data_IF_665314436122
#
_entry.id   IF_665314436122
#
_cell.length_a   1.000
_cell.length_b   1.000
_cell.length_c   1.000
_cell.angle_alpha   90.00
_cell.angle_beta   90.00
_cell.angle_gamma   90.00
#
_symmetry.space_group_name_H-M   'P 1'
#
loop_
_entity.id
_entity.type
_entity.pdbx_description
1 polymer ?
#
# COMPACT_ATOMS: atom_id res chain seq x y z
N UNK A 1 6.92 -20.35 27.61
CA UNK A 1 6.37 -21.44 27.15
C UNK A 1 6.86 -20.95 25.62
N UNK A 2 7.59 -21.35 24.72
CA UNK A 2 8.13 -20.99 23.25
C UNK A 2 7.04 -21.73 22.62
N UNK A 3 5.97 -21.35 21.65
CA UNK A 3 4.81 -21.59 21.12
C UNK A 3 5.33 -22.14 19.67
N UNK A 4 5.46 -23.13 20.05
CA UNK A 4 5.58 -24.30 18.37
C UNK A 4 4.76 -24.04 17.12
N UNK A 5 4.84 -22.68 16.61
CA UNK A 5 4.57 -22.40 15.01
C UNK A 5 5.58 -23.00 14.45
N UNK A 6 4.44 -23.75 12.88
CA UNK A 6 4.97 -24.10 11.87
C UNK A 6 5.78 -22.68 11.38
N UNK A 7 7.42 -23.52 10.60
CA UNK A 7 8.11 -22.67 10.53
C UNK A 7 7.69 -22.68 9.07
N UNK A 8 7.19 -21.40 7.84
CA UNK A 8 6.70 -20.92 6.59
C UNK A 8 8.02 -20.45 5.89
N UNK A 9 8.96 -19.62 6.41
CA UNK A 9 10.05 -19.04 5.33
C UNK A 9 10.70 -19.85 4.44
N UNK A 10 10.29 -21.05 4.36
CA UNK A 10 11.30 -21.68 3.24
C UNK A 10 10.14 -21.56 1.88
N UNK A 11 8.69 -21.52 2.35
CA UNK A 11 7.97 -21.75 1.29
C UNK A 11 7.38 -20.29 0.91
N UNK A 12 7.82 -19.66 1.99
CA UNK A 12 7.64 -18.06 1.54
C UNK A 12 8.69 -17.62 0.55
N UNK A 13 10.06 -18.03 0.91
CA UNK A 13 11.16 -17.40 -0.13
C UNK A 13 11.20 -18.23 -1.43
N UNK A 14 10.54 -19.28 -1.36
CA UNK A 14 9.87 -20.20 -2.37
C UNK A 14 9.33 -19.01 -3.39
N UNK A 15 8.07 -18.86 -2.90
CA UNK A 15 7.13 -18.38 -3.52
C UNK A 15 7.56 -16.87 -4.04
N UNK A 16 8.24 -15.73 -3.12
CA UNK A 16 8.67 -14.78 -3.34
C UNK A 16 10.04 -14.58 -4.10
N UNK A 17 10.64 -15.53 -4.52
CA UNK A 17 11.68 -15.88 -5.33
C UNK A 17 11.65 -15.95 -6.63
N UNK A 18 10.61 -16.91 -7.09
CA UNK A 18 10.04 -17.63 -8.19
C UNK A 18 10.31 -16.54 -9.24
N UNK A 19 10.19 -16.74 -10.26
CA UNK A 19 10.47 -15.75 -11.90
C UNK A 19 8.93 -15.28 -11.44
N UNK A 20 8.56 -14.03 -12.20
CA UNK A 20 7.58 -13.25 -11.64
C UNK A 20 7.28 -11.85 -12.47
N UNK A 21 6.76 -11.25 -13.21
CA UNK A 21 6.10 -10.15 -14.14
C UNK A 21 5.93 -9.39 -12.95
N UNK A 22 5.43 -10.02 -11.93
CA UNK A 22 4.89 -8.37 -10.48
C UNK A 22 5.70 -8.13 -10.06
N UNK A 23 5.76 -6.90 -9.44
CA UNK A 23 6.74 -6.17 -8.69
C UNK A 23 6.28 -7.18 -7.18
N UNK A 24 7.42 -6.42 -6.18
CA UNK A 24 7.37 -7.06 -5.25
C UNK A 24 6.11 -6.81 -4.11
N UNK A 25 6.18 -5.59 -4.08
CA UNK A 25 5.12 -4.86 -3.40
C UNK A 25 3.59 -5.47 -3.57
N UNK A 26 3.31 -6.07 -4.87
CA UNK A 26 1.98 -6.38 -5.10
C UNK A 26 1.77 -7.73 -5.02
N UNK A 27 2.86 -8.30 -4.79
CA UNK A 27 3.36 -9.78 -4.94
C UNK A 27 2.25 -10.86 -4.40
N UNK A 28 2.59 -10.82 -2.76
CA UNK A 28 1.69 -11.49 -1.73
C UNK A 28 -0.10 -11.42 -2.09
N UNK A 29 -0.91 -12.40 -1.41
CA UNK A 29 -1.82 -12.46 -1.85
C UNK A 29 -3.11 -10.80 -1.11
N UNK A 30 -2.08 -10.62 -0.08
CA UNK A 30 -3.02 -9.52 0.73
C UNK A 30 -2.84 -8.05 0.06
N UNK A 31 -1.15 -8.12 -0.47
CA UNK A 31 -0.63 -6.68 -0.86
C UNK A 31 -1.25 -6.03 -1.86
N UNK A 32 -2.01 -6.38 -2.48
CA UNK A 32 -2.95 -5.36 -3.41
C UNK A 32 -4.10 -5.09 -2.73
N UNK A 33 -4.56 -5.28 -1.46
CA UNK A 33 -5.41 -4.60 -1.11
C UNK A 33 -4.75 -3.99 0.12
N UNK A 34 -3.60 -4.32 0.55
CA UNK A 34 -3.48 -3.15 1.41
C UNK A 34 -2.22 -2.07 0.37
N UNK A 35 -1.65 -2.28 -1.01
CA UNK A 35 -1.52 -1.33 -1.92
C UNK A 35 -2.87 -0.28 -1.94
N UNK A 36 -3.80 -0.93 -2.31
CA UNK A 36 -4.90 -0.13 -3.04
C UNK A 36 -5.58 1.13 -1.74
N UNK A 37 -5.74 0.07 -0.66
CA UNK A 37 -5.58 1.60 0.54
C UNK A 37 -5.00 2.29 0.56
N UNK A 38 -3.38 1.99 1.03
CA UNK A 38 -2.63 3.08 0.83
C UNK A 38 -2.70 4.17 -0.15
N UNK A 39 -3.00 3.76 -1.63
CA UNK A 39 -2.71 5.11 -2.83
C UNK A 39 -4.45 5.37 -2.75
N UNK A 40 -5.12 4.74 -2.57
CA UNK A 40 -6.54 5.62 -2.10
C UNK A 40 -6.16 7.07 -0.93
N UNK A 41 -6.00 6.51 -0.17
CA UNK A 41 -5.76 7.53 1.23
C UNK A 41 -4.21 8.68 0.68
N UNK A 42 -3.50 8.21 -0.21
CA UNK A 42 -2.88 9.05 -0.81
C UNK A 42 -3.76 10.05 -2.05
N UNK A 43 -4.12 9.81 -2.69
CA UNK A 43 -5.22 10.27 -3.73
C UNK A 43 -6.09 11.61 -2.51
N UNK A 44 -6.74 10.73 -2.16
CA UNK A 44 -7.75 11.84 -1.31
C UNK A 44 -6.97 12.80 -0.63
N UNK A 45 -5.85 12.47 -0.29
CA UNK A 45 -4.89 13.41 0.48
C UNK A 45 -4.02 14.55 -0.61
N UNK A 46 -3.77 14.36 -1.79
CA UNK A 46 -3.22 14.95 -2.30
C UNK A 46 -4.41 15.63 -3.28
N UNK A 47 -5.74 15.16 -3.21
CA UNK A 47 -6.93 16.34 -3.87
C UNK A 47 -7.17 17.22 -2.81
N UNK A 48 -7.05 16.93 -1.70
CA UNK A 48 -7.51 17.41 -0.43
C UNK A 48 -6.60 18.93 -0.30
N UNK A 49 -5.05 18.48 -0.69
CA UNK A 49 -4.46 19.71 -0.57
C UNK A 49 -4.20 20.57 -1.58
N UNK A 50 -4.32 19.99 -2.59
CA UNK A 50 -4.76 21.03 -4.33
C UNK A 50 -5.95 21.46 -4.24
N UNK A 51 -7.35 21.05 -3.55
CA UNK A 51 -8.26 21.56 -3.61
C UNK A 51 -8.31 22.94 -2.33
N UNK A 52 -7.56 22.80 -1.14
CA UNK A 52 -7.35 23.43 -0.60
C UNK A 52 -6.18 24.79 -0.57
N UNK A 53 -5.40 24.67 -1.29
CA UNK A 53 -4.56 25.46 -1.75
C UNK A 53 -5.13 26.48 -2.65
N UNK A 54 -5.77 25.46 -4.08
CA UNK A 54 -6.63 26.29 -4.78
C UNK A 54 -7.57 27.29 -4.27
N UNK A 55 -8.37 27.07 -3.02
CA UNK A 55 -9.20 28.17 -2.16
C UNK A 55 -8.45 29.22 -1.42
N UNK A 56 -7.30 28.65 -0.83
CA UNK A 56 -6.72 30.00 -0.38
C UNK A 56 -5.70 30.58 -1.49
N UNK A 57 -5.44 30.23 -2.73
CA UNK A 57 -5.16 31.31 -3.92
C UNK A 57 -6.00 31.67 -3.78
N UNK A 58 -7.35 31.73 -4.43
CA UNK A 58 -8.56 32.57 -4.70
C UNK A 58 -8.99 33.12 -3.95
N UNK A 59 -8.49 33.34 -2.33
CA UNK A 59 -9.11 33.67 -1.40
C UNK A 59 -10.52 33.73 -0.57
N UNK A 60 -10.84 32.64 -1.30
CA UNK A 60 -12.27 31.75 -0.11
C UNK A 60 -11.97 30.95 0.76
N UNK A 61 -12.67 30.94 1.99
CA UNK A 61 -12.40 30.41 3.04
C UNK A 61 -13.37 29.17 3.30
N UNK A 62 -14.77 29.17 2.78
CA UNK A 62 -15.70 28.59 2.84
C UNK A 62 -15.00 27.03 1.96
#
# INVERSE_FOLDING_TARGET
MLVNRPNNVLANQRYFQAPSQLPLWIRGKRDKLIVSVVFTGLGIGLLGVTVGTGKMVLGNKN
#
